data_IF_460606652461
#
_entry.id   IF_460606652461
#
_cell.length_a   1.000
_cell.length_b   1.000
_cell.length_c   1.000
_cell.angle_alpha   90.00
_cell.angle_beta   90.00
_cell.angle_gamma   90.00
#
_symmetry.space_group_name_H-M   'P 1'
#
loop_
_entity.id
_entity.type
_entity.pdbx_description
1 polymer ?
2 non-polymer ?
3 non-polymer ?
4 non-polymer ?
5 water ?
#
# COMPACT_ATOMS: atom_id res chain seq x y z
N UNK A 1 5.87 -2.40 15.34
CA UNK A 1 4.58 -1.80 14.88
C UNK A 1 4.78 -0.35 14.48
N UNK A 2 3.87 0.17 13.66
CA UNK A 2 3.86 1.57 13.29
C UNK A 2 2.46 2.14 13.53
N UNK A 3 2.39 3.44 13.74
CA UNK A 3 1.15 4.09 14.16
C UNK A 3 0.86 5.36 13.37
N UNK A 4 -0.42 5.64 13.15
CA UNK A 4 -0.86 6.92 12.60
C UNK A 4 -2.20 7.34 13.21
N UNK A 5 -2.26 8.59 13.64
CA UNK A 5 -3.44 9.15 14.25
C UNK A 5 -4.00 10.28 13.38
N UNK A 6 -5.27 10.16 13.00
CA UNK A 6 -5.92 11.18 12.17
C UNK A 6 -6.26 12.44 12.97
N UNK A 7 -6.42 12.30 14.29
CA UNK A 7 -6.66 13.46 15.14
C UNK A 7 -5.42 14.33 15.19
N UNK A 8 -5.52 15.53 14.65
CA UNK A 8 -4.39 16.45 14.57
C UNK A 8 -3.43 16.17 13.43
N UNK A 9 -3.79 15.24 12.54
CA UNK A 9 -2.91 14.89 11.42
C UNK A 9 -2.72 16.07 10.48
N UNK A 10 -1.51 16.17 9.94
CA UNK A 10 -1.19 17.15 8.91
C UNK A 10 -0.16 16.51 7.98
N UNK A 11 0.27 17.24 6.92
CA UNK A 11 1.22 16.61 6.00
C UNK A 11 2.51 16.11 6.64
N UNK A 12 2.96 16.79 7.68
CA UNK A 12 4.18 16.40 8.37
C UNK A 12 4.00 15.10 9.15
N UNK A 13 2.95 15.01 9.96
CA UNK A 13 2.73 13.80 10.77
C UNK A 13 2.46 12.59 9.87
N UNK A 14 1.77 12.83 8.77
CA UNK A 14 1.55 11.76 7.79
C UNK A 14 2.86 11.31 7.16
N UNK A 15 3.73 12.28 6.83
CA UNK A 15 5.05 11.98 6.28
C UNK A 15 5.87 11.14 7.24
N UNK A 16 5.81 11.48 8.52
CA UNK A 16 6.47 10.70 9.57
C UNK A 16 5.95 9.26 9.60
N UNK A 17 4.64 9.09 9.48
CA UNK A 17 4.04 7.74 9.45
C UNK A 17 4.51 6.91 8.24
N UNK A 18 4.57 7.55 7.07
CA UNK A 18 4.98 6.85 5.86
C UNK A 18 6.48 6.50 5.92
N UNK A 19 7.28 7.40 6.48
CA UNK A 19 8.69 7.10 6.75
C UNK A 19 8.82 5.90 7.70
N UNK A 20 8.04 5.91 8.78
CA UNK A 20 8.02 4.80 9.74
C UNK A 20 7.66 3.47 9.09
N UNK A 21 6.64 3.50 8.22
CA UNK A 21 6.18 2.31 7.51
C UNK A 21 7.28 1.76 6.60
N UNK A 22 7.89 2.63 5.81
CA UNK A 22 9.04 2.23 4.99
C UNK A 22 10.15 1.62 5.86
N UNK A 23 10.47 2.27 6.96
CA UNK A 23 11.59 1.84 7.82
C UNK A 23 11.32 0.56 8.59
N UNK A 24 10.06 0.19 8.71
CA UNK A 24 9.66 -1.06 9.37
C UNK A 24 9.79 -2.28 8.46
N UNK A 25 9.99 -2.05 7.17
CA UNK A 25 10.12 -3.15 6.22
C UNK A 25 11.59 -3.57 6.13
N UNK A 26 11.88 -4.85 6.38
CA UNK A 26 13.29 -5.24 6.41
C UNK A 26 13.89 -5.41 5.01
N UNK A 27 15.18 -5.17 4.91
CA UNK A 27 15.93 -5.38 3.68
C UNK A 27 17.41 -5.57 4.05
N UNK A 28 18.11 -6.35 3.23
CA UNK A 28 19.55 -6.54 3.41
C UNK A 28 20.37 -5.90 2.29
N UNK A 29 19.68 -5.43 1.25
CA UNK A 29 20.33 -4.94 0.05
C UNK A 29 19.56 -3.73 -0.48
N UNK A 30 20.28 -2.79 -1.09
CA UNK A 30 19.67 -1.76 -1.91
C UNK A 30 20.09 -1.98 -3.35
N UNK A 31 19.17 -1.69 -4.27
CA UNK A 31 19.41 -1.78 -5.69
C UNK A 31 19.19 -0.39 -6.28
N UNK A 32 20.26 0.17 -6.83
CA UNK A 32 20.30 1.58 -7.24
C UNK A 32 19.81 2.48 -6.10
N UNK A 33 20.27 2.16 -4.90
CA UNK A 33 19.99 2.91 -3.68
C UNK A 33 18.53 2.86 -3.19
N UNK A 34 17.75 1.89 -3.70
CA UNK A 34 16.38 1.68 -3.25
C UNK A 34 16.31 0.36 -2.49
N UNK A 35 15.78 0.38 -1.24
CA UNK A 35 15.60 -0.84 -0.47
C UNK A 35 14.94 -1.96 -1.27
N UNK A 36 15.56 -3.13 -1.26
CA UNK A 36 15.02 -4.31 -1.94
C UNK A 36 14.35 -5.20 -0.91
N UNK A 37 13.03 -5.38 -1.05
CA UNK A 37 12.29 -6.20 -0.08
C UNK A 37 12.73 -7.66 -0.18
N UNK A 38 12.64 -8.35 0.94
CA UNK A 38 13.18 -9.71 1.05
C UNK A 38 12.36 -10.70 0.23
N UNK A 39 13.02 -11.79 -0.25
CA UNK A 39 12.31 -12.85 -0.96
C UNK A 39 11.21 -13.47 -0.10
N UNK A 40 11.53 -13.73 1.16
CA UNK A 40 10.57 -14.28 2.09
C UNK A 40 11.01 -14.08 3.53
N UNK A 41 10.03 -14.19 4.42
CA UNK A 41 10.24 -14.16 5.85
C UNK A 41 9.35 -15.26 6.42
N UNK A 42 9.88 -16.06 7.35
CA UNK A 42 9.15 -17.19 7.90
C UNK A 42 8.52 -16.80 9.23
N UNK A 43 7.32 -17.32 9.47
CA UNK A 43 6.64 -17.13 10.74
C UNK A 43 6.00 -15.77 10.88
N UNK A 44 5.80 -15.35 12.13
CA UNK A 44 5.08 -14.12 12.45
C UNK A 44 5.81 -12.88 12.00
N UNK A 45 7.14 -12.95 11.89
CA UNK A 45 7.97 -11.83 11.46
C UNK A 45 7.65 -11.33 10.05
N UNK A 46 6.89 -12.13 9.31
CA UNK A 46 6.43 -11.76 7.99
C UNK A 46 5.49 -10.56 7.98
N UNK A 47 4.82 -10.30 9.11
CA UNK A 47 3.71 -9.36 9.14
C UNK A 47 3.98 -8.15 10.03
N UNK A 48 3.82 -6.97 9.45
CA UNK A 48 3.89 -5.70 10.18
C UNK A 48 2.46 -5.30 10.59
N UNK A 49 2.33 -4.80 11.82
CA UNK A 49 1.05 -4.28 12.30
C UNK A 49 1.07 -2.76 12.24
N UNK A 50 0.06 -2.19 11.58
CA UNK A 50 -0.14 -0.74 11.56
C UNK A 50 -1.31 -0.41 12.47
N UNK A 51 -1.09 0.44 13.45
CA UNK A 51 -2.17 0.92 14.31
C UNK A 51 -2.67 2.24 13.75
N UNK A 52 -3.92 2.24 13.30
CA UNK A 52 -4.52 3.42 12.71
C UNK A 52 -5.69 3.89 13.58
N UNK A 53 -5.69 5.17 13.89
CA UNK A 53 -6.70 5.78 14.75
C UNK A 53 -7.49 6.80 13.95
N UNK A 54 -8.81 6.66 13.93
CA UNK A 54 -9.64 7.68 13.31
C UNK A 54 -9.66 8.93 14.18
N UNK A 55 -10.28 9.99 13.68
CA UNK A 55 -10.29 11.27 14.37
C UNK A 55 -10.84 11.18 15.80
N UNK A 56 -11.83 10.32 16.03
CA UNK A 56 -12.40 10.14 17.37
C UNK A 56 -11.57 9.25 18.29
N UNK A 57 -10.47 8.69 17.77
CA UNK A 57 -9.58 7.88 18.58
C UNK A 57 -9.88 6.39 18.56
N UNK A 58 -10.85 5.97 17.76
CA UNK A 58 -11.07 4.55 17.52
C UNK A 58 -9.99 3.98 16.62
N UNK A 59 -9.73 2.70 16.75
CA UNK A 59 -8.56 2.11 16.13
C UNK A 59 -8.83 0.78 15.44
N UNK A 60 -8.16 0.59 14.31
CA UNK A 60 -8.00 -0.73 13.72
C UNK A 60 -6.51 -1.02 13.64
N UNK A 61 -6.16 -2.30 13.64
CA UNK A 61 -4.79 -2.73 13.42
C UNK A 61 -4.76 -3.50 12.10
N UNK A 62 -3.88 -3.07 11.20
CA UNK A 62 -3.79 -3.64 9.86
C UNK A 62 -2.52 -4.47 9.74
N UNK A 63 -2.67 -5.70 9.23
CA UNK A 63 -1.53 -6.60 9.04
C UNK A 63 -1.01 -6.49 7.62
N UNK A 64 0.29 -6.17 7.50
CA UNK A 64 0.95 -5.97 6.23
C UNK A 64 2.08 -6.99 6.04
N UNK A 65 2.07 -7.69 4.91
CA UNK A 65 3.16 -8.61 4.57
C UNK A 65 4.38 -7.77 4.17
N UNK A 66 5.48 -7.94 4.91
CA UNK A 66 6.65 -7.06 4.75
C UNK A 66 7.49 -7.34 3.50
N UNK A 67 7.30 -8.47 2.89
CA UNK A 67 7.92 -8.81 1.63
C UNK A 67 7.38 -8.09 0.43
N UNK A 68 6.10 -7.79 0.46
CA UNK A 68 5.44 -7.17 -0.64
C UNK A 68 4.55 -5.94 -0.37
N UNK A 69 4.39 -5.55 0.87
CA UNK A 69 3.55 -4.46 1.34
C UNK A 69 2.06 -4.71 1.08
N UNK A 70 1.67 -5.98 0.99
CA UNK A 70 0.28 -6.33 0.73
C UNK A 70 -0.54 -6.52 2.02
N UNK A 71 -1.55 -5.68 2.20
CA UNK A 71 -2.45 -5.79 3.34
C UNK A 71 -3.14 -7.15 3.34
N UNK A 72 -3.01 -7.88 4.45
CA UNK A 72 -3.57 -9.23 4.57
C UNK A 72 -4.94 -9.24 5.25
N UNK A 73 -5.10 -8.33 6.21
CA UNK A 73 -6.33 -8.24 6.98
C UNK A 73 -6.17 -7.19 8.04
N UNK A 74 -7.16 -7.12 8.93
CA UNK A 74 -7.12 -6.14 10.00
C UNK A 74 -7.99 -6.59 11.17
N UNK A 75 -7.75 -5.97 12.31
CA UNK A 75 -8.49 -6.23 13.53
C UNK A 75 -9.27 -4.98 13.89
N UNK A 76 -10.54 -5.17 14.11
CA UNK A 76 -11.40 -4.13 14.59
C UNK A 76 -12.14 -4.61 15.82
N UNK A 77 -11.79 -4.03 16.96
CA UNK A 77 -12.29 -4.45 18.23
C UNK A 77 -11.92 -5.90 18.47
N UNK A 78 -12.90 -6.76 18.61
CA UNK A 78 -12.63 -8.16 18.83
C UNK A 78 -12.84 -9.05 17.61
N UNK A 79 -13.03 -8.46 16.44
CA UNK A 79 -13.23 -9.19 15.20
C UNK A 79 -12.07 -8.96 14.25
N UNK A 80 -11.53 -10.05 13.72
CA UNK A 80 -10.53 -9.96 12.66
C UNK A 80 -11.18 -10.18 11.31
N UNK A 81 -10.60 -9.54 10.30
CA UNK A 81 -11.06 -9.62 8.92
C UNK A 81 -9.87 -9.90 8.02
N UNK A 82 -9.97 -10.92 7.18
CA UNK A 82 -8.91 -11.27 6.24
C UNK A 82 -9.47 -11.38 4.84
N UNK A 83 -8.64 -11.09 3.87
CA UNK A 83 -8.95 -11.28 2.48
C UNK A 83 -9.14 -12.74 2.14
N UNK A 84 -10.00 -13.01 1.18
CA UNK A 84 -10.28 -14.35 0.73
C UNK A 84 -9.24 -14.77 -0.28
N UNK A 85 -8.06 -15.05 0.23
CA UNK A 85 -6.94 -15.54 -0.58
C UNK A 85 -5.93 -16.30 0.27
N UNK A 86 -5.17 -17.24 -0.31
CA UNK A 86 -4.31 -18.10 0.50
C UNK A 86 -3.26 -17.35 1.36
N UNK A 87 -2.66 -16.30 0.82
CA UNK A 87 -1.68 -15.52 1.59
C UNK A 87 -2.28 -14.92 2.86
N UNK A 88 -3.53 -14.49 2.78
CA UNK A 88 -4.22 -13.92 3.94
C UNK A 88 -4.64 -15.02 4.92
N UNK A 89 -5.06 -16.16 4.39
CA UNK A 89 -5.41 -17.31 5.22
C UNK A 89 -4.18 -17.78 6.01
N UNK A 90 -3.02 -17.82 5.34
CA UNK A 90 -1.75 -18.10 6.01
C UNK A 90 -1.48 -17.05 7.09
N UNK A 91 -1.65 -15.78 6.75
CA UNK A 91 -1.42 -14.69 7.71
C UNK A 91 -2.30 -14.84 8.94
N UNK A 92 -3.53 -15.32 8.76
CA UNK A 92 -4.46 -15.50 9.87
C UNK A 92 -3.97 -16.55 10.89
N UNK A 93 -2.96 -17.33 10.52
CA UNK A 93 -2.34 -18.25 11.46
C UNK A 93 -1.41 -17.55 12.45
N UNK A 94 -1.01 -16.31 12.14
CA UNK A 94 -0.01 -15.59 12.94
C UNK A 94 -0.47 -14.30 13.60
N UNK A 95 -1.43 -13.59 13.01
CA UNK A 95 -1.86 -12.30 13.55
C UNK A 95 -3.32 -12.33 13.99
N UNK A 96 -3.64 -11.55 15.01
CA UNK A 96 -5.00 -11.35 15.50
C UNK A 96 -5.64 -12.65 16.00
N UNK A 97 -4.82 -13.56 16.50
CA UNK A 97 -5.30 -14.85 17.01
C UNK A 97 -6.22 -14.69 18.21
N UNK A 98 -6.02 -13.62 18.99
CA UNK A 98 -6.84 -13.31 20.15
C UNK A 98 -8.23 -12.75 19.82
N UNK A 99 -8.53 -12.52 18.54
CA UNK A 99 -9.86 -12.05 18.12
C UNK A 99 -10.94 -13.06 18.53
N UNK A 100 -12.06 -12.56 19.03
CA UNK A 100 -13.18 -13.40 19.38
C UNK A 100 -13.78 -14.12 18.21
N UNK A 101 -13.88 -13.49 17.07
CA UNK A 101 -14.26 -14.17 15.82
C UNK A 101 -13.43 -13.65 14.65
N UNK A 102 -13.38 -14.46 13.60
CA UNK A 102 -12.66 -14.13 12.39
C UNK A 102 -13.64 -14.19 11.24
N UNK A 103 -13.69 -13.09 10.47
CA UNK A 103 -14.50 -13.03 9.27
C UNK A 103 -13.58 -13.00 8.06
N UNK A 104 -13.85 -13.88 7.11
CA UNK A 104 -13.16 -13.82 5.83
C UNK A 104 -14.00 -12.97 4.89
N UNK A 105 -13.39 -11.90 4.37
CA UNK A 105 -14.09 -11.00 3.46
C UNK A 105 -14.42 -11.74 2.18
N UNK A 106 -15.52 -11.34 1.51
CA UNK A 106 -15.95 -12.04 0.30
C UNK A 106 -15.24 -11.56 -0.99
N UNK A 107 -13.95 -11.26 -0.86
CA UNK A 107 -13.11 -10.91 -2.00
C UNK A 107 -11.64 -11.05 -1.60
N UNK A 108 -10.79 -11.22 -2.60
CA UNK A 108 -9.34 -11.12 -2.41
C UNK A 108 -8.95 -9.64 -2.37
N UNK A 109 -7.68 -9.39 -2.15
CA UNK A 109 -7.15 -8.06 -1.95
C UNK A 109 -6.72 -7.28 -3.19
N UNK A 110 -6.82 -7.86 -4.34
CA UNK A 110 -6.38 -7.16 -5.54
C UNK A 110 -7.39 -6.12 -6.01
N UNK A 111 -6.89 -5.15 -6.78
CA UNK A 111 -7.63 -3.93 -7.07
C UNK A 111 -8.84 -4.28 -7.91
N UNK A 112 -8.66 -5.23 -8.78
CA UNK A 112 -9.73 -5.66 -9.65
C UNK A 112 -10.91 -6.17 -8.84
N UNK A 113 -10.67 -7.11 -7.97
CA UNK A 113 -11.73 -7.69 -7.14
C UNK A 113 -12.34 -6.68 -6.17
N UNK A 114 -11.51 -5.82 -5.60
CA UNK A 114 -11.99 -4.79 -4.67
C UNK A 114 -12.90 -3.78 -5.38
N UNK A 115 -12.52 -3.38 -6.59
CA UNK A 115 -13.28 -2.43 -7.39
C UNK A 115 -14.64 -3.01 -7.81
N UNK A 116 -14.64 -4.29 -8.19
CA UNK A 116 -15.88 -5.01 -8.47
C UNK A 116 -16.79 -5.00 -7.23
N UNK A 117 -16.23 -5.41 -6.09
CA UNK A 117 -16.99 -5.42 -4.84
C UNK A 117 -17.48 -4.04 -4.43
N UNK A 118 -16.64 -3.03 -4.63
CA UNK A 118 -17.00 -1.66 -4.26
C UNK A 118 -18.04 -1.04 -5.19
N UNK A 119 -18.11 -1.55 -6.42
CA UNK A 119 -19.03 -1.02 -7.43
C UNK A 119 -18.47 0.16 -8.19
N UNK A 120 -17.16 0.39 -8.07
CA UNK A 120 -16.53 1.50 -8.78
C UNK A 120 -15.01 1.35 -8.87
N UNK A 121 -14.42 1.87 -9.96
CA UNK A 121 -12.99 1.85 -10.09
C UNK A 121 -12.40 2.92 -9.19
N UNK A 122 -11.16 2.73 -8.75
CA UNK A 122 -10.60 3.69 -7.83
C UNK A 122 -10.27 5.04 -8.50
N UNK A 123 -10.36 5.10 -9.83
CA UNK A 123 -10.38 6.39 -10.54
C UNK A 123 -11.46 7.32 -9.99
N UNK A 124 -12.55 6.75 -9.49
CA UNK A 124 -13.69 7.53 -9.02
C UNK A 124 -13.83 7.60 -7.50
N UNK A 125 -12.85 7.07 -6.76
CA UNK A 125 -12.88 7.09 -5.30
C UNK A 125 -11.89 8.14 -4.79
N UNK A 126 -12.41 9.23 -4.19
CA UNK A 126 -11.52 10.22 -3.59
C UNK A 126 -10.63 9.62 -2.51
N UNK A 127 -9.39 10.10 -2.46
CA UNK A 127 -8.45 9.68 -1.42
C UNK A 127 -7.88 10.93 -0.78
N UNK A 128 -7.20 10.74 0.34
CA UNK A 128 -6.73 11.86 1.16
C UNK A 128 -6.80 11.44 2.61
N UNK A 129 -6.46 12.35 3.51
CA UNK A 129 -6.49 12.06 4.92
C UNK A 129 -7.92 11.99 5.46
N UNK A 130 -8.85 12.84 4.94
CA UNK A 130 -10.22 12.66 5.39
C UNK A 130 -10.82 11.33 4.93
N UNK A 131 -10.49 10.89 3.71
CA UNK A 131 -10.95 9.61 3.20
C UNK A 131 -10.38 8.46 4.04
N UNK A 132 -9.14 8.60 4.50
CA UNK A 132 -8.54 7.57 5.36
C UNK A 132 -9.25 7.49 6.71
N UNK A 133 -9.53 8.65 7.30
CA UNK A 133 -10.33 8.73 8.52
C UNK A 133 -11.67 8.00 8.37
N UNK A 134 -12.35 8.25 7.25
CA UNK A 134 -13.62 7.58 6.91
C UNK A 134 -13.46 6.08 6.70
N UNK A 135 -12.35 5.68 6.08
CA UNK A 135 -12.09 4.28 5.79
C UNK A 135 -11.94 3.49 7.08
N UNK A 136 -11.18 4.06 8.02
CA UNK A 136 -10.99 3.45 9.34
C UNK A 136 -12.34 3.26 10.03
N UNK A 137 -13.14 4.32 10.05
CA UNK A 137 -14.47 4.28 10.67
C UNK A 137 -15.36 3.22 10.04
N UNK A 138 -15.35 3.14 8.72
CA UNK A 138 -16.13 2.13 7.99
C UNK A 138 -15.70 0.72 8.38
N UNK A 139 -14.40 0.49 8.47
CA UNK A 139 -13.90 -0.85 8.76
C UNK A 139 -14.15 -1.30 10.20
N UNK A 140 -14.49 -0.36 11.09
CA UNK A 140 -14.84 -0.70 12.47
C UNK A 140 -16.12 -1.53 12.58
N UNK A 141 -17.03 -1.38 11.63
CA UNK A 141 -18.30 -2.11 11.64
C UNK A 141 -18.56 -2.78 10.29
N UNK A 142 -18.67 -4.09 10.28
CA UNK A 142 -18.63 -4.86 9.07
C UNK A 142 -19.75 -4.51 8.09
N UNK A 143 -19.37 -4.18 6.89
CA UNK A 143 -20.24 -4.02 5.75
C UNK A 143 -19.33 -4.27 4.54
N UNK A 144 -19.44 -5.42 3.92
CA UNK A 144 -18.45 -5.84 2.94
C UNK A 144 -18.37 -4.95 1.69
N UNK A 145 -19.51 -4.48 1.20
CA UNK A 145 -19.52 -3.53 0.08
C UNK A 145 -18.82 -2.24 0.47
N UNK A 146 -19.17 -1.67 1.62
CA UNK A 146 -18.53 -0.44 2.10
C UNK A 146 -17.03 -0.66 2.38
N UNK A 147 -16.71 -1.81 2.97
CA UNK A 147 -15.33 -2.16 3.29
C UNK A 147 -14.42 -2.20 2.06
N UNK A 148 -14.93 -2.70 0.93
CA UNK A 148 -14.14 -2.77 -0.29
C UNK A 148 -13.64 -1.39 -0.71
N UNK A 149 -14.52 -0.39 -0.65
CA UNK A 149 -14.16 0.99 -0.95
C UNK A 149 -13.18 1.55 0.07
N UNK A 150 -13.44 1.26 1.35
CA UNK A 150 -12.56 1.72 2.41
C UNK A 150 -11.16 1.10 2.26
N UNK A 151 -11.10 -0.16 1.84
CA UNK A 151 -9.84 -0.84 1.65
C UNK A 151 -9.04 -0.28 0.47
N UNK A 152 -9.73 0.11 -0.60
CA UNK A 152 -9.08 0.79 -1.72
C UNK A 152 -8.43 2.09 -1.27
N UNK A 153 -9.12 2.83 -0.39
CA UNK A 153 -8.57 4.04 0.18
C UNK A 153 -7.38 3.71 1.08
N UNK A 154 -7.57 2.73 1.96
CA UNK A 154 -6.54 2.35 2.93
C UNK A 154 -5.25 1.92 2.24
N UNK A 155 -5.39 1.05 1.25
CA UNK A 155 -4.23 0.51 0.52
C UNK A 155 -3.42 1.61 -0.14
N UNK A 156 -4.12 2.55 -0.78
CA UNK A 156 -3.48 3.64 -1.51
C UNK A 156 -2.81 4.66 -0.59
N UNK A 157 -3.41 4.91 0.54
CA UNK A 157 -2.92 5.87 1.49
C UNK A 157 -1.86 5.33 2.44
N UNK A 158 -1.62 4.04 2.41
CA UNK A 158 -0.58 3.44 3.21
C UNK A 158 0.48 2.77 2.35
N UNK A 159 0.18 1.60 1.81
CA UNK A 159 1.13 0.85 1.05
C UNK A 159 1.62 1.56 -0.20
N UNK A 160 0.73 2.14 -0.97
CA UNK A 160 1.15 2.76 -2.23
C UNK A 160 1.99 4.02 -1.96
N UNK A 161 1.62 4.77 -0.92
CA UNK A 161 2.40 5.95 -0.50
C UNK A 161 3.78 5.56 0.03
N UNK A 162 3.88 4.43 0.70
CA UNK A 162 5.19 3.91 1.12
C UNK A 162 6.06 3.53 -0.08
N UNK A 163 5.43 2.99 -1.13
CA UNK A 163 6.15 2.57 -2.32
C UNK A 163 6.64 3.70 -3.21
N UNK A 164 5.89 4.80 -3.25
CA UNK A 164 6.17 5.91 -4.15
C UNK A 164 6.06 7.24 -3.44
N UNK A 165 7.14 8.03 -3.50
CA UNK A 165 7.15 9.35 -2.91
C UNK A 165 6.10 10.25 -3.53
N UNK A 166 5.88 10.10 -4.84
CA UNK A 166 4.88 10.88 -5.54
C UNK A 166 3.48 10.68 -4.91
N UNK A 167 3.15 9.43 -4.58
CA UNK A 167 1.85 9.11 -4.01
C UNK A 167 1.72 9.66 -2.59
N UNK A 168 2.77 9.54 -1.79
CA UNK A 168 2.85 10.20 -0.17
C UNK A 168 2.53 11.67 -0.55
N UNK A 169 3.17 12.34 -1.51
CA UNK A 169 2.97 13.77 -1.74
C UNK A 169 1.54 14.08 -2.19
N UNK A 170 0.98 13.23 -3.05
CA UNK A 170 -0.43 13.33 -3.45
C UNK A 170 -1.37 13.34 -2.23
N UNK A 171 -1.09 12.47 -1.27
CA UNK A 171 -1.93 12.37 -0.07
C UNK A 171 -1.71 13.58 0.84
N UNK A 172 -0.46 14.02 0.95
CA UNK A 172 -0.15 15.23 1.71
C UNK A 172 -0.88 16.45 1.16
N UNK A 173 -0.99 16.52 -0.17
CA UNK A 173 -1.77 17.57 -0.83
C UNK A 173 -3.27 17.44 -0.54
N UNK A 174 -3.70 16.24 -0.18
CA UNK A 174 -5.08 15.95 0.17
C UNK A 174 -5.25 15.79 1.68
N UNK A 175 -4.48 16.53 2.46
CA UNK A 175 -4.55 16.43 3.92
C UNK A 175 -5.89 16.88 4.49
N UNK A 176 -6.53 17.86 3.86
CA UNK A 176 -7.77 18.43 4.40
C UNK A 176 -8.91 18.45 3.37
N UNK A 177 -8.67 17.87 2.20
CA UNK A 177 -9.65 17.78 1.13
C UNK A 177 -9.33 16.56 0.28
N UNK A 178 -10.28 15.64 0.16
CA UNK A 178 -10.10 14.46 -0.67
C UNK A 178 -10.17 14.82 -2.15
N UNK A 179 -9.49 14.02 -2.96
CA UNK A 179 -9.59 14.15 -4.38
C UNK A 179 -9.24 12.80 -4.98
N UNK A 180 -9.92 12.45 -6.07
CA UNK A 180 -9.61 11.20 -6.76
C UNK A 180 -8.13 11.21 -7.13
N UNK A 181 -7.50 10.02 -7.18
CA UNK A 181 -6.08 9.94 -7.54
C UNK A 181 -5.81 10.44 -8.95
N UNK A 182 -4.64 11.05 -9.17
CA UNK A 182 -4.21 11.41 -10.51
C UNK A 182 -3.99 10.12 -11.30
N UNK A 183 -4.05 10.22 -12.62
CA UNK A 183 -3.80 9.12 -13.51
C UNK A 183 -2.38 8.59 -13.32
N UNK A 184 -1.46 9.47 -13.06
CA UNK A 184 -0.07 9.13 -12.74
C UNK A 184 -0.01 8.23 -11.52
N UNK A 185 -0.74 8.61 -10.48
CA UNK A 185 -0.86 7.80 -9.27
C UNK A 185 -1.33 6.39 -9.62
N UNK A 186 -2.43 6.29 -10.38
CA UNK A 186 -2.97 4.99 -10.81
C UNK A 186 -1.91 4.22 -11.60
N UNK A 187 -1.24 4.92 -12.50
CA UNK A 187 -0.20 4.32 -13.35
C UNK A 187 0.93 3.71 -12.51
N UNK A 188 1.37 4.43 -11.49
CA UNK A 188 2.46 3.95 -10.62
C UNK A 188 2.04 2.73 -9.83
N UNK A 189 0.84 2.77 -9.28
CA UNK A 189 0.29 1.64 -8.54
C UNK A 189 0.32 0.40 -9.41
N UNK A 190 -0.20 0.54 -10.62
CA UNK A 190 -0.25 -0.57 -11.57
C UNK A 190 1.12 -1.06 -12.06
N UNK A 191 2.15 -0.22 -11.91
CA UNK A 191 3.48 -0.52 -12.47
C UNK A 191 4.53 -0.93 -11.44
N UNK A 192 4.13 -1.07 -10.17
CA UNK A 192 5.12 -1.28 -9.11
C UNK A 192 5.90 -2.56 -9.31
N UNK A 193 5.20 -3.63 -9.63
CA UNK A 193 5.82 -4.93 -9.89
C UNK A 193 6.77 -4.84 -11.08
N UNK A 194 6.28 -4.27 -12.18
CA UNK A 194 7.07 -4.10 -13.40
C UNK A 194 8.31 -3.24 -13.22
N UNK A 195 8.15 -2.11 -12.52
CA UNK A 195 9.29 -1.23 -12.23
C UNK A 195 10.29 -1.92 -11.32
N UNK A 196 9.80 -2.55 -10.27
CA UNK A 196 10.63 -3.29 -9.33
C UNK A 196 11.48 -4.32 -10.06
N UNK A 197 10.86 -5.06 -10.98
CA UNK A 197 11.56 -6.07 -11.76
C UNK A 197 12.62 -5.48 -12.68
N UNK A 198 12.26 -4.43 -13.43
CA UNK A 198 13.16 -3.84 -14.41
C UNK A 198 14.35 -3.13 -13.78
N UNK A 199 14.15 -2.55 -12.59
CA UNK A 199 15.23 -1.93 -11.85
C UNK A 199 16.24 -3.01 -11.42
N UNK A 200 15.72 -4.17 -11.00
CA UNK A 200 16.58 -5.30 -10.68
C UNK A 200 17.28 -5.89 -11.92
N UNK A 201 16.56 -6.02 -13.02
CA UNK A 201 17.15 -6.53 -14.27
C UNK A 201 18.22 -5.59 -14.83
N UNK A 202 18.08 -4.30 -14.53
CA UNK A 202 19.05 -3.29 -14.99
C UNK A 202 20.43 -3.45 -14.34
N UNK A 203 20.51 -4.08 -13.17
CA UNK A 203 21.79 -4.25 -12.45
C UNK A 203 22.88 -4.88 -13.30
N UNK A 204 22.53 -5.93 -14.05
CA UNK A 204 23.47 -6.60 -14.94
C UNK A 204 23.31 -6.19 -16.39
N UNK A 205 22.72 -5.02 -16.61
CA UNK A 205 22.44 -4.54 -17.96
C UNK A 205 22.94 -3.13 -18.24
N UNK A 206 23.78 -2.62 -17.34
CA UNK A 206 24.28 -1.24 -17.37
C UNK A 206 23.24 -0.17 -17.05
N UNK A 207 22.29 -0.52 -16.18
CA UNK A 207 21.25 0.43 -15.77
C UNK A 207 20.09 0.53 -16.75
N UNK A 208 20.07 -0.32 -17.77
CA UNK A 208 19.07 -0.28 -18.82
C UNK A 208 18.00 -1.35 -18.58
N UNK A 209 16.73 -0.96 -18.68
CA UNK A 209 15.61 -1.89 -18.55
C UNK A 209 15.63 -2.90 -19.70
N UNK A 210 15.40 -4.17 -19.39
CA UNK A 210 15.23 -5.19 -20.42
C UNK A 210 13.97 -4.90 -21.23
N UNK A 211 12.92 -4.45 -20.55
CA UNK A 211 11.64 -4.09 -21.17
C UNK A 211 11.19 -2.74 -20.61
N UNK A 212 10.92 -1.76 -21.49
CA UNK A 212 10.46 -0.46 -21.00
C UNK A 212 9.13 -0.53 -20.25
N UNK A 213 8.96 0.37 -19.28
CA UNK A 213 7.73 0.48 -18.51
C UNK A 213 7.01 1.76 -18.93
N UNK A 214 5.74 1.64 -19.32
CA UNK A 214 4.95 2.79 -19.72
C UNK A 214 4.18 3.36 -18.54
N UNK A 215 4.39 4.64 -18.25
CA UNK A 215 3.68 5.34 -17.20
C UNK A 215 2.94 6.54 -17.78
N UNK A 216 1.98 7.05 -17.02
CA UNK A 216 1.37 8.34 -17.27
C UNK A 216 2.05 9.35 -16.33
N UNK A 217 2.39 10.53 -16.84
CA UNK A 217 3.04 11.56 -16.00
C UNK A 217 2.03 12.55 -15.42
N UNK A 218 2.52 13.51 -14.64
CA UNK A 218 1.67 14.47 -13.93
C UNK A 218 0.81 15.38 -14.83
N UNK A 219 1.18 15.50 -16.11
CA UNK A 219 0.41 16.29 -17.08
C UNK A 219 -0.63 15.44 -17.79
N UNK A 220 -0.65 14.14 -17.50
CA UNK A 220 -1.53 13.20 -18.18
C UNK A 220 -0.92 12.56 -19.40
N UNK A 221 0.38 12.79 -19.61
CA UNK A 221 1.08 12.28 -20.80
C UNK A 221 1.72 10.93 -20.54
N UNK A 222 1.56 10.03 -21.52
CA UNK A 222 2.08 8.66 -21.43
C UNK A 222 3.55 8.62 -21.85
N UNK A 223 4.40 8.09 -20.96
CA UNK A 223 5.87 8.13 -21.13
C UNK A 223 6.48 6.74 -20.93
N UNK A 224 7.57 6.48 -21.65
CA UNK A 224 8.33 5.23 -21.52
C UNK A 224 9.50 5.41 -20.56
N UNK A 225 9.62 4.51 -19.59
CA UNK A 225 10.77 4.47 -18.68
C UNK A 225 11.68 3.36 -19.20
N UNK A 226 12.92 3.71 -19.56
CA UNK A 226 13.84 2.76 -20.19
C UNK A 226 15.10 2.45 -19.39
N UNK A 227 15.41 3.30 -18.40
CA UNK A 227 16.63 3.12 -17.61
C UNK A 227 16.58 3.81 -16.26
N UNK A 228 17.56 3.51 -15.42
CA UNK A 228 17.58 3.95 -14.01
C UNK A 228 17.85 5.44 -13.80
N UNK A 229 18.18 6.19 -14.86
CA UNK A 229 18.37 7.64 -14.73
C UNK A 229 17.02 8.39 -14.67
N UNK A 230 15.93 7.73 -14.96
CA UNK A 230 14.64 8.33 -14.90
C UNK A 230 14.25 8.75 -13.48
N UNK A 231 13.55 9.88 -13.38
CA UNK A 231 13.18 10.42 -12.06
C UNK A 231 12.33 9.46 -11.23
N UNK A 232 11.56 8.62 -11.92
CA UNK A 232 10.76 7.60 -11.24
C UNK A 232 11.68 6.70 -10.42
N UNK A 233 12.84 6.37 -10.99
CA UNK A 233 13.82 5.51 -10.34
C UNK A 233 14.69 6.26 -9.31
N UNK A 234 15.16 7.45 -9.66
CA UNK A 234 16.10 8.19 -8.81
C UNK A 234 15.44 8.91 -7.63
N UNK A 235 14.20 9.29 -7.81
CA UNK A 235 13.48 10.00 -6.81
C UNK A 235 12.25 9.32 -6.26
N UNK A 236 11.39 8.83 -7.11
CA UNK A 236 10.11 8.39 -6.68
C UNK A 236 9.97 7.05 -5.94
N UNK A 237 10.36 5.96 -6.57
CA UNK A 237 10.15 4.65 -6.00
C UNK A 237 11.00 4.48 -4.74
N UNK A 238 10.42 3.95 -3.68
CA UNK A 238 11.11 3.83 -2.40
C UNK A 238 11.31 2.40 -1.95
N UNK A 239 10.70 1.45 -2.64
CA UNK A 239 10.73 0.04 -2.24
C UNK A 239 10.61 -0.83 -3.48
N UNK A 240 11.39 -1.90 -3.53
CA UNK A 240 11.35 -2.83 -4.65
C UNK A 240 10.82 -4.18 -4.22
N UNK A 241 9.79 -4.63 -4.93
CA UNK A 241 9.33 -6.00 -4.83
C UNK A 241 10.42 -6.89 -5.42
N UNK A 242 10.86 -7.87 -4.64
CA UNK A 242 11.90 -8.80 -5.06
C UNK A 242 11.44 -9.59 -6.29
N UNK A 243 12.31 -9.72 -7.30
CA UNK A 243 11.98 -10.49 -8.52
C UNK A 243 11.61 -11.94 -8.23
N UNK A 244 12.14 -12.49 -7.14
CA UNK A 244 11.75 -13.82 -6.68
C UNK A 244 10.23 -13.92 -6.42
N UNK A 245 9.59 -12.79 -6.14
CA UNK A 245 8.13 -12.74 -5.96
C UNK A 245 7.38 -12.15 -7.16
N UNK A 246 8.01 -12.15 -8.35
CA UNK A 246 7.39 -11.62 -9.56
C UNK A 246 7.37 -12.71 -10.64
X LIG B 1 -8.16 14.95 8.03
X LIG B 1 -9.41 15.59 8.31
X LIG B 1 -7.30 14.89 9.30
X LIG B 1 -8.05 14.33 10.38
X LIG B 1 -6.81 16.30 9.62
X LIG B 1 -6.13 16.34 10.88
X LIG C 1 17.52 6.82 -20.35
X LIG C 1 17.71 7.11 -21.84
X LIG C 1 17.57 8.59 -22.19
X LIG C 1 16.56 9.35 -21.33
X LIG C 1 16.69 8.95 -19.86
X LIG C 1 15.70 9.67 -18.96
X LIG C 1 19.31 5.38 -22.57
X LIG C 1 20.75 5.04 -22.82
X LIG C 1 19.04 6.62 -22.15
X LIG C 1 17.17 8.73 -23.54
X LIG C 1 16.81 10.74 -21.46
X LIG C 1 16.44 7.55 -19.81
X LIG C 1 14.38 9.47 -19.41
X LIG C 1 18.44 4.52 -22.74
X LIG D 1 16.08 6.78 -3.25
X LIG D 1 15.75 7.02 -1.88
X LIG D 1 14.78 6.99 -3.93
X LIG D 1 14.47 8.35 -3.73
X LIG D 1 14.76 6.59 -5.40
X LIG D 1 13.52 6.79 -6.04
X LIG E 1 -3.56 -8.45 -0.96
X LIG E 1 -3.91 -9.33 0.17
X LIG E 1 -2.13 -8.31 -1.32
X LIG E 1 -4.21 -9.11 -2.24
X LIG E 1 -4.19 -6.97 -0.72
X LIG E 1 -3.31 -9.79 -3.36
X LIG E 1 -2.86 -8.61 -4.10
X LIG E 1 -2.28 -10.71 -2.78
X LIG E 1 -4.39 -10.60 -4.24
X LIG E 1 -4.08 -11.50 -5.54
X LIG E 1 -4.12 -10.62 -6.74
X LIG E 1 -5.14 -12.53 -5.65
X LIG E 1 -2.70 -12.03 -5.23
X LIG E 1 -3.53 -5.80 -0.22
X LIG E 1 -2.54 -5.23 -1.23
X LIG E 1 -3.09 -5.51 -2.50
X LIG E 1 -2.23 -4.83 -3.39
X LIG E 1 -2.13 -3.46 -2.80
X LIG E 1 -0.91 -3.02 -3.38
X LIG E 1 -2.19 -3.75 -1.29
X LIG E 1 -0.98 -3.31 -0.63
X LIG E 1 -2.79 -4.92 -4.68
X LIG E 1 -3.74 -4.12 -5.06
X LIG E 1 -2.32 -5.97 -5.49
X LIG E 1 -1.43 -6.73 -5.12
X LIG E 1 -2.81 -6.15 -6.69
X LIG E 1 -3.75 -5.36 -7.12
X LIG E 1 -4.18 -5.53 -8.24
X LIG E 1 -4.20 -4.34 -6.33
#
# INVERSE_FOLDING_TARGET
DVSFRLSGADPSSYGMFIKDLRNALPHTEKVYNIPLLLPSVSGAGRYLLMHLFNYDGNTITVAVDVTNVYIMGYLALTTSYFFNEPAADLASQYVFRSARRKITLPYSGNYERLQIAAGKPREKIPIGLPALDTAISTLLHYDSTAAAGALLVLIQTTAEAARFKYIEQQIQERAYRDEVPSSATISLENSWSGLSKQIQLAQGNNGVFRTPTVLVDSKGNRVQITNVTSNVVTSNIQLLLNTKNI
GOL C1 O1 C2 O2 C3 O3
NAG C1 C2 C3 C4 C5 C6 C7 C8 N2 O3 O4 O5 O6 O7
GOL C1 O1 C2 O2 C3 O3
UTP PA O1A O2A O3A O5' PB O1B O2B O3B PG O1G O2G O3G C5' C4' O4' C1' C2' O2' C3' O3' N1 C6 C2 O2 N3 C4 O4 C5
#
